data_IF_593380001283
#
_entry.id   IF_593380001283
#
_cell.length_a   1.000
_cell.length_b   1.000
_cell.length_c   1.000
_cell.angle_alpha   90.00
_cell.angle_beta   90.00
_cell.angle_gamma   90.00
#
_symmetry.space_group_name_H-M   'P 1'
#
loop_
_entity.id
_entity.type
_entity.pdbx_description
1 polymer ?
#
# COMPACT_ATOMS: atom_id res chain seq x y z
N UNK A 1 25.73 10.35 9.66
CA UNK A 1 25.03 9.09 9.37
C UNK A 1 23.78 8.96 9.37
N UNK A 2 22.64 9.09 8.16
CA UNK A 2 21.18 8.97 8.46
C UNK A 2 21.09 7.41 8.73
N UNK A 3 20.52 7.09 9.96
CA UNK A 3 20.56 5.50 9.72
C UNK A 3 19.13 4.94 8.49
N UNK A 4 19.47 3.95 8.11
CA UNK A 4 18.11 3.45 7.08
C UNK A 4 17.54 3.29 8.14
N UNK A 5 15.74 3.46 7.52
CA UNK A 5 14.54 3.04 8.47
C UNK A 5 14.66 1.42 8.30
N UNK A 6 14.38 0.51 9.51
CA UNK A 6 14.72 -0.67 9.47
C UNK A 6 13.24 -0.90 8.52
N UNK A 7 13.16 -2.45 8.01
CA UNK A 7 12.46 -2.67 6.82
C UNK A 7 11.36 -3.82 8.13
N UNK A 8 10.30 -3.98 7.82
CA UNK A 8 9.36 -4.81 8.46
C UNK A 8 8.81 -6.02 7.05
N UNK A 9 9.04 -7.50 7.55
CA UNK A 9 8.30 -8.47 6.46
C UNK A 9 6.86 -8.35 6.96
N UNK A 10 6.08 -7.33 6.41
CA UNK A 10 4.67 -7.26 6.49
C UNK A 10 4.08 -7.64 4.84
N UNK A 11 3.73 -8.96 5.18
CA UNK A 11 2.69 -9.70 4.10
C UNK A 11 1.33 -9.55 4.17
N UNK A 12 0.50 -8.57 3.67
CA UNK A 12 -0.70 -8.11 3.18
C UNK A 12 -1.39 -7.87 2.10
N UNK A 13 -2.47 -7.90 1.65
CA UNK A 13 -3.13 -7.50 0.69
C UNK A 13 -3.12 -6.39 0.85
N UNK A 14 -3.09 -5.78 -0.66
CA UNK A 14 -3.11 -4.43 -0.91
C UNK A 14 -3.99 -3.95 -2.59
N UNK A 15 -4.71 -3.11 -2.09
CA UNK A 15 -5.44 -2.58 -3.69
C UNK A 15 -4.86 -1.01 -3.81
N UNK A 16 -4.36 -0.95 -5.29
CA UNK A 16 -3.57 0.35 -5.43
C UNK A 16 -4.63 0.52 -6.50
N UNK A 17 -4.20 2.59 -6.93
CA UNK A 17 -4.60 2.64 -8.41
C UNK A 17 -3.30 3.71 -8.30
N UNK A 18 -3.11 3.52 -9.80
CA UNK A 18 -1.82 4.30 -10.60
C UNK A 18 -2.56 5.14 -10.89
N UNK A 19 -1.86 6.79 -10.59
CA UNK A 19 -2.75 7.91 -11.30
C UNK A 19 -1.31 8.20 -12.24
N UNK A 20 -2.69 7.76 -13.98
CA UNK A 20 -1.71 8.12 -15.25
C UNK A 20 -2.66 9.48 -15.28
N UNK A 21 -1.93 10.03 -16.84
CA UNK A 21 -2.71 11.45 -17.34
C UNK A 21 -3.79 10.88 -18.09
N UNK A 22 -4.08 9.62 -18.35
CA UNK A 22 -4.91 9.05 -18.97
C UNK A 22 -6.27 8.44 -18.75
N UNK A 23 -5.99 7.35 -18.35
CA UNK A 23 -6.88 6.03 -17.19
C UNK A 23 -6.28 5.92 -16.31
N UNK A 24 -6.66 6.27 -14.78
CA UNK A 24 -6.21 4.86 -13.78
C UNK A 24 -6.12 3.85 -14.33
N UNK A 25 -4.93 2.93 -13.56
CA UNK A 25 -4.59 1.80 -13.75
C UNK A 25 -5.33 1.77 -12.08
N UNK A 26 -6.10 0.69 -12.33
CA UNK A 26 -6.81 -0.14 -10.57
C UNK A 26 -5.82 -1.33 -10.50
N UNK A 27 -5.78 -1.66 -9.24
CA UNK A 27 -5.40 -3.64 -8.98
C UNK A 27 -5.38 -4.12 -7.84
N UNK A 28 -4.65 -5.24 -7.76
CA UNK A 28 -4.49 -5.78 -6.54
C UNK A 28 -3.16 -6.24 -6.78
N UNK A 29 -2.59 -6.75 -5.35
CA UNK A 29 -1.47 -7.31 -4.88
C UNK A 29 -1.12 -7.46 -3.49
N UNK A 30 0.62 -8.09 -3.15
CA UNK A 30 0.38 -8.29 -1.89
C UNK A 30 1.97 -7.56 -1.29
N UNK A 31 1.87 -6.98 -0.33
CA UNK A 31 3.48 -6.16 0.32
C UNK A 31 4.46 -7.65 1.03
N UNK A 32 5.37 -7.09 0.60
CA UNK A 32 6.36 -7.96 0.92
C UNK A 32 6.74 -7.75 2.14
N UNK A 33 7.84 -6.11 2.42
CA UNK A 33 7.69 -5.29 3.61
C UNK A 33 7.60 -3.97 3.22
N UNK A 34 7.29 -3.01 4.30
CA UNK A 34 6.92 -1.85 4.93
C UNK A 34 8.51 -1.52 5.55
N UNK A 35 8.57 -0.21 5.42
CA UNK A 35 9.51 1.20 5.97
C UNK A 35 8.41 2.21 6.51
N UNK A 36 9.09 3.36 7.35
CA UNK A 36 8.85 4.60 7.10
C UNK A 36 8.63 5.56 5.76
N UNK A 37 9.85 4.71 4.93
CA UNK A 37 9.83 5.56 3.16
C UNK A 37 9.55 5.25 2.12
N UNK A 38 9.38 3.72 2.74
CA UNK A 38 9.48 2.71 1.37
C UNK A 38 8.50 2.01 1.80
N UNK A 39 7.86 1.22 0.58
CA UNK A 39 6.80 -0.02 0.48
C UNK A 39 7.26 -1.04 -0.37
N UNK A 40 7.92 -2.40 -0.40
CA UNK A 40 8.12 -3.36 -1.40
C UNK A 40 6.70 -4.00 -1.49
N UNK A 41 6.48 -4.24 -2.63
CA UNK A 41 4.99 -5.02 -3.52
C UNK A 41 5.08 -6.02 -4.56
N UNK A 42 4.34 -6.84 -4.56
CA UNK A 42 3.89 -7.85 -6.01
C UNK A 42 2.65 -7.38 -6.44
N UNK A 43 2.69 -6.05 -7.58
CA UNK A 43 1.43 -6.00 -8.07
C UNK A 43 0.82 -7.08 -8.78
N UNK A 44 -0.19 -7.05 -8.91
CA UNK A 44 -1.10 -8.33 -10.07
C UNK A 44 -0.82 -8.19 -11.36
N UNK A 45 -0.03 -6.70 -12.08
CA UNK A 45 -0.02 -6.62 -12.97
C UNK A 45 1.65 -5.37 -13.07
N UNK A 46 1.81 -5.06 -14.58
CA UNK A 46 3.01 -4.43 -14.58
C UNK A 46 2.46 -2.84 -14.44
N UNK A 47 3.61 -2.57 -13.60
CA UNK A 47 3.48 -0.62 -13.53
C UNK A 47 4.73 -0.08 -13.70
N UNK A 48 4.55 1.14 -14.00
CA UNK A 48 5.53 1.44 -14.73
C UNK A 48 6.72 2.57 -13.10
N UNK A 49 7.85 2.34 -13.84
CA UNK A 49 8.60 3.42 -12.90
C UNK A 49 8.14 4.79 -12.73
N UNK A 50 8.25 5.58 -11.53
CA UNK A 50 7.88 6.99 -11.90
C UNK A 50 6.17 7.45 -11.45
N UNK A 51 5.29 6.55 -11.69
CA UNK A 51 4.26 6.34 -11.47
C UNK A 51 3.92 6.51 -10.10
N UNK A 52 3.09 7.98 -10.27
CA UNK A 52 2.25 8.26 -8.73
C UNK A 52 1.07 6.80 -8.48
N UNK A 53 1.16 6.74 -7.32
CA UNK A 53 0.28 5.41 -6.80
C UNK A 53 -0.46 5.83 -5.16
N UNK A 54 -1.31 5.32 -5.25
CA UNK A 54 -1.97 5.45 -4.12
C UNK A 54 -2.31 3.54 -3.56
N UNK A 55 -2.51 3.56 -2.45
CA UNK A 55 -2.52 2.12 -1.81
C UNK A 55 -3.35 1.79 -0.62
N UNK A 56 -4.06 1.09 -0.70
CA UNK A 56 -5.11 0.47 0.30
C UNK A 56 -4.06 -0.65 0.79
N UNK A 57 -3.51 -0.63 1.98
CA UNK A 57 -3.05 -2.37 2.67
C UNK A 57 -3.28 -2.16 3.95
N UNK A 58 -4.50 -3.87 4.20
CA UNK A 58 -5.21 -4.28 4.59
C UNK A 58 -4.27 -5.00 5.99
N UNK A 59 -3.92 -4.19 6.57
CA UNK A 59 -3.14 -4.62 8.53
C UNK A 59 -3.27 -5.37 9.13
N UNK A 60 -4.89 -5.24 9.45
CA UNK A 60 -5.64 -6.44 10.16
C UNK A 60 -7.02 -6.38 9.98
N UNK A 61 -7.32 -7.83 10.46
CA UNK A 61 -9.00 -7.79 10.24
C UNK A 61 -9.94 -7.61 11.63
N UNK A 62 -10.86 -7.39 11.06
CA UNK A 62 -12.23 -7.31 11.97
C UNK A 62 -11.69 -8.04 13.31
N UNK A 63 -11.60 -7.85 14.49
CA UNK A 63 -11.10 -8.89 15.58
C UNK A 63 -12.65 -8.21 16.55
N UNK A 64 -13.52 -9.79 17.04
CA UNK A 64 -14.34 -8.67 17.68
C UNK A 64 -15.24 -7.77 17.09
N UNK A 65 -15.83 -7.82 16.37
CA UNK A 65 -16.55 -6.81 15.61
C UNK A 65 -16.32 -5.38 15.23
N UNK A 66 -14.96 -5.27 15.42
CA UNK A 66 -14.10 -3.89 15.23
C UNK A 66 -13.99 -3.59 13.33
N UNK A 67 -13.76 -2.45 13.56
CA UNK A 67 -13.43 -2.23 12.03
C UNK A 67 -11.99 -2.47 11.24
N UNK A 68 -11.96 -3.26 10.28
CA UNK A 68 -10.81 -3.66 10.01
C UNK A 68 -9.33 -2.59 10.04
N UNK A 69 -8.56 -2.29 10.00
CA UNK A 69 -7.24 -1.49 9.77
C UNK A 69 -7.07 -1.76 8.51
N UNK A 70 -6.96 -0.72 8.01
CA UNK A 70 -5.99 0.14 6.56
C UNK A 70 -5.01 1.00 6.42
N UNK A 71 -3.69 0.48 6.15
CA UNK A 71 -2.68 1.81 6.16
C UNK A 71 -3.42 1.96 4.55
N UNK A 72 -3.45 3.70 4.31
CA UNK A 72 -3.57 3.95 2.82
C UNK A 72 -2.32 4.95 2.89
N UNK A 73 -1.47 4.23 1.75
CA UNK A 73 -0.08 4.91 1.48
C UNK A 73 -0.21 5.99 -0.14
N UNK A 74 0.03 7.12 -0.07
CA UNK A 74 0.21 7.40 -1.68
C UNK A 74 1.87 7.57 -1.21
N UNK A 75 2.25 7.48 -2.79
CA UNK A 75 3.91 7.49 -3.18
C UNK A 75 4.40 7.46 -5.01
N UNK A 76 5.32 6.91 -4.71
CA UNK A 76 5.97 7.32 -6.72
C UNK A 76 6.66 5.74 -6.46
N UNK A 77 6.82 4.72 -8.02
CA UNK A 77 6.97 3.73 -8.41
C UNK A 77 8.63 4.48 -8.03
N UNK A 78 9.84 3.50 -7.66
CA UNK A 78 11.01 3.70 -7.75
C UNK A 78 11.81 2.92 -9.02
N UNK A 79 11.35 1.37 -9.04
CA UNK A 79 11.88 0.81 -9.50
C UNK A 79 11.05 -0.97 -9.53
N UNK A 80 11.37 -1.55 -10.28
CA UNK A 80 10.69 -2.73 -10.82
C UNK A 80 11.86 -3.97 -10.37
N UNK A 81 11.71 -4.88 -9.76
CA UNK A 81 12.40 -5.84 -9.51
C UNK A 81 12.18 -7.27 -9.55
N UNK A 82 12.16 -8.36 -11.20
CA UNK A 82 11.44 -9.27 -11.09
C UNK A 82 9.73 -8.92 -10.85
N UNK A 83 9.43 -9.73 -10.35
CA UNK A 83 7.63 -9.26 -10.23
C UNK A 83 7.22 -8.20 -9.04
N UNK A 84 8.03 -7.78 -8.47
CA UNK A 84 8.23 -6.75 -7.04
C UNK A 84 8.72 -5.40 -7.67
N UNK A 85 7.60 -4.28 -6.97
CA UNK A 85 8.07 -3.09 -7.37
C UNK A 85 8.41 -2.87 -5.83
N UNK A 86 9.08 -1.16 -5.96
CA UNK A 86 9.35 -0.84 -4.55
C UNK A 86 8.63 0.57 -4.96
N UNK A 87 8.34 1.01 -4.22
CA UNK A 87 7.31 2.20 -3.97
C UNK A 87 7.64 3.64 -2.97
N UNK A 88 8.66 4.62 -2.89
CA UNK A 88 8.61 5.80 -2.22
C UNK A 88 7.40 6.09 -1.36
N UNK A 89 7.15 5.72 -0.16
CA UNK A 89 6.13 6.69 0.69
C UNK A 89 6.25 8.04 0.57
N UNK A 90 4.92 8.92 0.06
CA UNK A 90 5.03 10.21 0.16
C UNK A 90 4.13 10.92 1.29
N UNK A 91 2.74 10.43 1.36
CA UNK A 91 2.27 10.17 2.81
C UNK A 91 1.36 8.76 3.41
N UNK A 92 1.22 8.69 4.25
CA UNK A 92 -0.04 7.28 4.67
C UNK A 92 -0.35 8.03 5.86
N UNK A 93 -1.21 7.30 6.07
CA UNK A 93 -2.29 7.06 7.31
C UNK A 93 -3.14 5.81 7.28
N UNK A 94 -2.63 5.54 8.61
CA UNK A 94 -3.83 4.22 9.59
C UNK A 94 -4.62 4.71 9.93
N UNK A 95 -5.93 3.91 9.45
CA UNK A 95 -7.05 4.29 9.70
C UNK A 95 -7.92 2.98 10.03
N UNK A 96 -8.96 3.01 10.88
CA UNK A 96 -10.23 1.91 10.98
C UNK A 96 -10.99 1.97 9.51
N UNK A 97 -11.06 1.04 8.79
CA UNK A 97 -11.88 1.15 6.96
C UNK A 97 -13.46 1.04 8.23
N UNK A 98 -14.18 2.65 8.11
CA UNK A 98 -15.14 2.95 8.77
C UNK A 98 -16.51 2.16 7.63
N UNK A 99 -16.74 0.75 9.16
CA UNK A 99 -17.85 -0.03 8.64
C UNK A 99 -18.84 1.01 8.90
N UNK A 100 -20.23 0.56 7.80
CA UNK A 100 -21.49 0.97 8.05
C UNK A 100 -21.77 1.39 9.41
N UNK A 101 -22.65 2.35 9.70
CA UNK A 101 -23.31 2.90 11.03
C UNK A 101 -23.74 1.61 11.85
N UNK A 102 -23.61 1.48 13.10
CA UNK A 102 -23.99 0.81 13.93
C UNK A 102 -25.63 1.31 14.02
N UNK A 103 -26.33 0.25 13.23
CA UNK A 103 -27.82 0.15 13.37
C UNK A 103 -27.98 -0.33 15.19
N UNK A 104 -28.88 0.27 15.64
CA UNK A 104 -29.17 0.06 16.77
C UNK A 104 -30.81 -0.24 16.77
#
# INVERSE_FOLDING_TARGET
>A
MQERPPRYQIERPVQYRVRTSAIPIEGTGRTLNISRNGLLFEPGQNIGVGAKIDMNVQMGDAVGGGAPIVLRVSGVTLRSQGNAVAVSIKKYKLQAKSGVEARR
#
